data_IF_696943162270
#
_entry.id   IF_696943162270
#
_cell.length_a   1.000
_cell.length_b   1.000
_cell.length_c   1.000
_cell.angle_alpha   90.00
_cell.angle_beta   90.00
_cell.angle_gamma   90.00
#
_symmetry.space_group_name_H-M   'P 1'
#
loop_
_entity.id
_entity.type
_entity.pdbx_description
1 polymer ?
#
# COMPACT_ATOMS: atom_id res chain seq x y z
N UNK A 1 15.27 -4.08 50.21
CA UNK A 1 15.20 -3.02 49.54
C UNK A 1 16.15 -2.86 48.26
N UNK A 2 15.86 -3.28 47.08
CA UNK A 2 16.19 -2.50 45.55
C UNK A 2 15.18 -2.50 44.88
N UNK A 3 14.73 -1.76 45.16
CA UNK A 3 13.75 -1.67 43.56
C UNK A 3 14.81 -1.56 42.47
N UNK A 4 14.50 -2.41 41.29
CA UNK A 4 13.94 -1.35 40.09
C UNK A 4 13.30 -2.87 39.20
N UNK A 5 12.01 -2.50 38.94
CA UNK A 5 11.32 -3.80 38.09
C UNK A 5 12.28 -2.89 36.23
N UNK A 6 12.77 -3.72 35.70
CA UNK A 6 12.79 -3.59 34.29
C UNK A 6 11.74 -4.25 33.58
N UNK A 7 10.33 -4.04 33.39
CA UNK A 7 9.33 -3.80 32.68
C UNK A 7 9.58 -3.11 31.61
N UNK A 8 10.61 -4.23 31.01
CA UNK A 8 10.70 -3.76 29.95
C UNK A 8 10.59 -4.48 28.20
N UNK A 9 9.54 -5.16 28.56
CA UNK A 9 8.61 -6.18 27.66
C UNK A 9 7.16 -6.10 27.78
N UNK A 10 6.34 -5.00 27.86
CA UNK A 10 5.41 -4.73 27.47
C UNK A 10 5.10 -3.49 26.74
N UNK A 11 6.05 -3.31 25.84
CA UNK A 11 5.73 -1.75 24.81
C UNK A 11 6.16 -2.25 24.08
N UNK A 12 5.94 -3.70 23.20
CA UNK A 12 5.82 -3.62 21.67
C UNK A 12 4.58 -3.26 21.41
N UNK A 13 4.48 -2.12 20.44
CA UNK A 13 3.19 -1.68 19.87
C UNK A 13 2.30 -2.83 19.48
N UNK A 14 0.84 -3.15 19.46
CA UNK A 14 0.32 -3.69 18.75
C UNK A 14 0.01 -3.89 17.43
N UNK A 15 1.15 -3.87 16.87
CA UNK A 15 0.81 -4.06 15.44
C UNK A 15 0.27 -5.56 14.90
N UNK A 16 -0.30 -5.87 15.46
CA UNK A 16 -1.36 -6.96 14.93
C UNK A 16 -2.94 -6.26 15.16
N UNK A 17 -3.13 -5.37 15.07
CA UNK A 17 -4.81 -4.78 14.99
C UNK A 17 -4.72 -4.17 13.51
N UNK A 18 -4.32 -4.52 12.54
CA UNK A 18 -5.10 -4.50 11.11
C UNK A 18 -5.45 -6.31 10.50
N UNK A 19 -6.55 -6.67 10.75
CA UNK A 19 -6.93 -7.87 10.02
C UNK A 19 -7.29 -7.08 8.59
N UNK A 20 -6.21 -6.96 8.02
CA UNK A 20 -6.43 -6.65 6.50
C UNK A 20 -6.79 -7.98 6.05
N UNK A 21 -7.64 -8.65 5.92
CA UNK A 21 -8.02 -9.44 5.21
C UNK A 21 -7.22 -9.64 3.68
N UNK A 22 -6.03 -10.13 3.52
CA UNK A 22 -5.19 -10.18 2.37
C UNK A 22 -5.51 -11.90 2.01
N UNK A 23 -6.76 -11.62 1.65
CA UNK A 23 -6.71 -12.95 0.41
C UNK A 23 -5.42 -13.01 -0.04
N UNK A 24 -4.66 -13.45 0.60
CA UNK A 24 -3.31 -14.63 -0.19
C UNK A 24 -3.63 -15.50 -1.32
N UNK A 25 -4.21 -14.82 -2.41
CA UNK A 25 -4.59 -15.75 -3.72
C UNK A 25 -3.42 -14.95 -4.54
N UNK A 26 -2.00 -16.05 -4.51
CA UNK A 26 -1.24 -15.75 -5.43
C UNK A 26 -0.27 -14.67 -4.81
N UNK A 27 1.26 -14.69 -5.08
CA UNK A 27 2.49 -13.96 -4.79
C UNK A 27 2.00 -12.78 -5.91
N UNK A 28 1.16 -11.85 -5.55
CA UNK A 28 1.42 -10.61 -6.17
C UNK A 28 2.55 -9.65 -6.78
N UNK A 29 2.90 -9.67 -7.69
CA UNK A 29 4.20 -8.87 -8.55
C UNK A 29 4.66 -7.92 -7.43
N UNK A 30 5.79 -7.27 -7.47
CA UNK A 30 6.04 -5.97 -6.39
C UNK A 30 5.55 -5.11 -6.40
N UNK A 31 5.39 -5.04 -8.21
CA UNK A 31 4.38 -3.94 -8.14
C UNK A 31 3.24 -3.55 -7.84
N UNK A 32 2.33 -4.68 -8.06
CA UNK A 32 1.04 -5.05 -7.22
C UNK A 32 1.18 -4.80 -5.61
N UNK A 33 1.84 -5.37 -4.97
CA UNK A 33 2.18 -5.04 -3.99
C UNK A 33 2.78 -3.90 -3.41
N UNK A 34 3.21 -2.56 -4.40
CA UNK A 34 3.45 -1.30 -4.08
C UNK A 34 2.18 -0.59 -4.73
N UNK A 35 1.30 -1.08 -5.28
CA UNK A 35 0.03 -0.64 -5.60
C UNK A 35 -0.98 -0.40 -4.35
N UNK A 36 -0.70 -1.47 -3.79
CA UNK A 36 -2.10 -1.44 -2.34
C UNK A 36 -1.34 -0.69 -1.70
N UNK A 37 -0.08 -1.21 -1.42
CA UNK A 37 0.31 -0.01 -0.29
C UNK A 37 0.55 1.08 -0.18
N UNK A 38 0.94 1.70 -1.11
CA UNK A 38 0.94 2.98 -1.91
C UNK A 38 -0.89 3.51 -2.07
N UNK A 39 -1.50 2.86 -2.21
CA UNK A 39 -3.53 2.78 -2.40
C UNK A 39 -3.56 3.12 -1.27
N UNK A 40 -3.29 2.20 -0.30
CA UNK A 40 -3.92 2.34 1.34
C UNK A 40 -3.63 4.04 1.69
N UNK A 41 -2.37 3.76 1.69
CA UNK A 41 -1.15 5.28 2.37
C UNK A 41 -2.20 6.64 1.58
N UNK A 42 -2.49 6.52 0.47
CA UNK A 42 -3.01 8.01 0.12
C UNK A 42 -4.58 7.94 -0.04
N UNK A 43 -5.64 6.66 0.24
CA UNK A 43 -6.44 6.87 0.51
C UNK A 43 -6.75 6.73 2.27
N UNK A 44 -5.88 6.30 2.91
CA UNK A 44 -6.06 7.39 4.59
C UNK A 44 -5.27 8.16 4.40
N UNK A 45 -4.34 9.14 3.95
CA UNK A 45 -4.41 10.27 3.86
C UNK A 45 -5.50 11.55 3.92
N UNK A 46 -6.55 10.70 2.50
CA UNK A 46 -7.65 11.39 2.54
C UNK A 46 -8.81 11.38 3.49
N UNK A 47 -8.47 10.46 4.39
CA UNK A 47 -9.27 9.88 5.74
C UNK A 47 -10.11 8.69 5.32
N UNK A 48 -9.88 8.27 4.18
CA UNK A 48 -10.38 6.72 3.66
C UNK A 48 -10.03 5.58 4.41
N UNK A 49 -10.40 4.47 2.99
CA UNK A 49 -9.64 3.24 3.23
C UNK A 49 -9.41 2.82 1.85
N UNK A 50 -8.93 2.17 1.83
CA UNK A 50 -8.33 1.33 0.23
C UNK A 50 -9.56 0.10 -0.09
N UNK A 51 -10.15 0.38 -1.29
CA UNK A 51 -11.21 -0.47 -1.38
C UNK A 51 -10.72 -1.47 -2.62
N UNK A 52 -10.56 -1.07 -3.83
CA UNK A 52 -9.80 -1.70 -5.18
C UNK A 52 -8.87 -0.86 -5.79
N UNK A 53 -7.80 -1.89 -6.81
CA UNK A 53 -7.64 -0.92 -8.13
C UNK A 53 -7.77 -1.33 -9.33
N UNK A 54 -7.67 -0.70 -10.07
CA UNK A 54 -8.25 -0.97 -11.45
C UNK A 54 -7.16 -0.91 -12.33
N UNK A 55 -6.22 -1.76 -12.91
CA UNK A 55 -4.95 -1.88 -14.22
C UNK A 55 -5.43 -1.31 -15.51
N UNK A 56 -6.43 -1.44 -15.54
CA UNK A 56 -7.07 -0.96 -17.00
C UNK A 56 -7.46 1.15 -16.57
N UNK A 57 -7.87 1.13 -15.87
CA UNK A 57 -8.15 2.51 -15.62
C UNK A 57 -6.80 3.18 -14.79
N UNK A 58 -5.98 2.58 -14.30
CA UNK A 58 -5.02 2.54 -13.82
C UNK A 58 -5.33 3.89 -12.53
N UNK A 59 -6.06 3.40 -11.76
CA UNK A 59 -6.40 4.25 -10.87
C UNK A 59 -6.63 3.10 -9.46
N UNK A 60 -6.81 3.74 -8.22
CA UNK A 60 -6.87 2.69 -7.02
C UNK A 60 -8.43 3.71 -6.82
N UNK A 61 -9.01 3.13 -6.00
CA UNK A 61 -10.81 3.38 -5.85
C UNK A 61 -10.19 2.93 -3.38
N UNK A 62 -11.03 4.40 -3.32
CA UNK A 62 -10.69 4.29 -1.99
C UNK A 62 -12.53 4.27 -1.53
N UNK A 63 -12.62 3.66 -0.35
CA UNK A 63 -13.89 3.11 -0.19
C UNK A 63 -15.08 4.15 0.25
N UNK A 64 -14.48 5.43 0.41
CA UNK A 64 -15.53 6.43 -0.03
C UNK A 64 -15.89 6.77 -1.77
N UNK A 65 -15.15 5.92 -2.85
CA UNK A 65 -15.04 6.07 -4.19
C UNK A 65 -14.29 7.14 -4.85
N UNK A 66 -13.96 7.63 -3.83
CA UNK A 66 -12.76 8.43 -4.56
C UNK A 66 -11.44 7.94 -5.42
N UNK A 67 -11.40 8.26 -6.53
CA UNK A 67 -10.08 7.80 -7.35
C UNK A 67 -8.93 8.53 -7.25
N UNK A 68 -8.04 7.73 -6.88
CA UNK A 68 -6.43 8.38 -6.55
C UNK A 68 -5.96 7.49 -7.71
N UNK A 69 -4.96 8.21 -8.83
CA UNK A 69 -4.43 8.20 -9.88
C UNK A 69 -3.40 7.42 -9.95
N UNK A 70 -2.56 6.16 -10.12
CA UNK A 70 -1.39 5.39 -10.27
C UNK A 70 -0.04 6.60 -10.86
N UNK A 71 0.93 6.66 -10.04
CA UNK A 71 2.48 7.55 -10.68
C UNK A 71 2.65 7.45 -11.83
N UNK A 72 2.56 8.59 -12.63
CA UNK A 72 2.81 9.05 -14.18
C UNK A 72 4.28 7.90 -14.87
N UNK A 73 4.36 7.37 -15.55
CA UNK A 73 4.87 6.64 -15.96
C UNK A 73 4.84 4.96 -15.48
N UNK A 74 3.82 4.59 -14.44
CA UNK A 74 3.73 3.40 -14.24
C UNK A 74 2.32 2.83 -15.59
N UNK A 75 1.70 3.33 -15.97
CA UNK A 75 0.83 3.41 -16.97
C UNK A 75 1.21 3.57 -18.43
N UNK A 76 0.94 2.83 -19.35
CA UNK A 76 0.77 3.53 -20.94
C UNK A 76 -0.57 2.69 -21.41
N UNK A 77 -1.25 3.58 -22.21
CA UNK A 77 -2.07 3.36 -22.90
C UNK A 77 -3.34 2.67 -22.16
N UNK A 78 -3.81 3.15 -20.60
CA UNK A 78 -4.51 3.16 -19.50
C UNK A 78 -3.85 1.36 -19.30
N UNK A 79 -3.32 0.97 -19.15
CA UNK A 79 -2.73 -0.38 -18.64
C UNK A 79 -1.57 -0.23 -17.91
N UNK A 80 -1.11 -0.66 -16.59
CA UNK A 80 -0.22 -0.60 -15.82
C UNK A 80 0.82 -1.36 -16.77
N UNK A 81 1.88 -0.81 -16.97
CA UNK A 81 3.03 -1.58 -17.98
C UNK A 81 3.51 -2.95 -16.85
N UNK A 82 4.24 -3.44 -17.92
CA UNK A 82 5.00 -4.87 -17.49
C UNK A 82 5.84 -4.41 -16.07
N UNK A 83 5.40 -5.22 -14.80
CA UNK A 83 6.32 -5.08 -13.76
C UNK A 83 7.49 -5.76 -13.80
N UNK A 84 8.16 -5.71 -14.86
CA UNK A 84 9.68 -5.78 -14.74
C UNK A 84 10.62 -4.55 -15.17
N UNK A 85 9.73 -3.40 -15.65
CA UNK A 85 10.81 -1.93 -15.89
C UNK A 85 11.21 -1.74 -14.15
N UNK A 86 12.61 -1.35 -14.19
CA UNK A 86 12.98 -1.12 -13.19
C UNK A 86 12.29 0.48 -12.79
N UNK A 87 12.21 1.23 -14.23
CA UNK A 87 11.57 2.45 -14.13
C UNK A 87 10.06 2.27 -13.48
N UNK A 88 9.36 1.70 -13.45
CA UNK A 88 7.98 1.18 -13.16
C UNK A 88 8.19 1.00 -11.55
N UNK A 89 9.21 0.26 -11.34
CA UNK A 89 9.31 -0.37 -9.55
C UNK A 89 9.69 0.80 -8.79
N UNK A 90 10.60 1.55 -9.76
CA UNK A 90 10.91 2.83 -8.85
C UNK A 90 9.84 4.08 -8.47
N UNK A 91 9.14 4.10 -9.55
CA UNK A 91 8.34 4.81 -9.51
C UNK A 91 6.83 4.62 -8.68
N UNK A 92 6.84 3.04 -8.27
CA UNK A 92 6.03 3.25 -7.36
C UNK A 92 6.38 3.26 -5.86
N UNK A 93 7.52 2.69 -5.74
CA UNK A 93 8.44 3.15 -4.47
C UNK A 93 8.72 4.51 -4.24
N UNK A 94 8.67 5.21 -5.09
CA UNK A 94 8.39 6.98 -4.51
C UNK A 94 7.32 7.28 -4.04
N UNK A 95 6.10 6.24 -4.72
CA UNK A 95 4.83 6.65 -4.25
C UNK A 95 4.73 6.08 -2.86
N UNK A 96 5.00 4.85 -2.84
CA UNK A 96 4.74 4.62 -1.33
C UNK A 96 5.60 5.42 -0.20
N UNK A 97 6.63 6.05 -0.68
CA UNK A 97 7.55 6.81 0.26
C UNK A 97 7.21 8.17 0.51
N UNK A 98 5.73 8.69 -0.15
CA UNK A 98 5.30 9.98 0.36
C UNK A 98 4.17 10.06 0.75
#
# INVERSE_FOLDING_TARGET
MQLVVFAVVLILPSFLSGESFLTITDISNECEGAIVDGGDLKCTAEGSHYSRYDLKACTVTCGDGTEVNLPNGVCSNDQVKVCTSVRVKQRLRDWVSK
#
